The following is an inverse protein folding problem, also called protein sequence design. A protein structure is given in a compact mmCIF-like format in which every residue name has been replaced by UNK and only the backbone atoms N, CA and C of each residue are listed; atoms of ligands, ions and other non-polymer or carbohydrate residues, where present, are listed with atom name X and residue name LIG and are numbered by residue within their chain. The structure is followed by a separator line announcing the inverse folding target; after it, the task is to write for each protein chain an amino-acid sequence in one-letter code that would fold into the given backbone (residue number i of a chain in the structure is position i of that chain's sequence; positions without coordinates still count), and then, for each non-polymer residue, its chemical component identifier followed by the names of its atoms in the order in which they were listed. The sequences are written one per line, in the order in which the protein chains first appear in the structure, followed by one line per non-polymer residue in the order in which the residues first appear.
data_IF_301396885186
#
_entry.id   IF_301396885186
#
_cell.length_a   1.000
_cell.length_b   1.000
_cell.length_c   1.000
_cell.angle_alpha   90.00
_cell.angle_beta   90.00
_cell.angle_gamma   90.00
#
_symmetry.space_group_name_H-M   'P 1'
#
loop_
_entity.id
_entity.type
_entity.pdbx_description
1 polymer ?
#
# COMPACT_ATOMS: atom_id res chain seq x y z
N UNK A 1 -10.89 -24.12 -6.33
CA UNK A 1 -10.71 -24.18 -4.99
C UNK A 1 -8.54 -24.43 -5.18
N UNK A 2 -8.03 -24.65 -6.49
CA UNK A 2 -6.62 -24.57 -6.61
C UNK A 2 -5.94 -22.86 -6.06
N UNK A 3 -6.71 -21.92 -6.45
CA UNK A 3 -6.01 -20.26 -6.00
C UNK A 3 -5.57 -20.28 -4.66
N UNK A 4 -6.59 -21.21 -3.60
CA UNK A 4 -6.34 -20.97 -1.98
C UNK A 4 -4.78 -21.25 -1.72
N UNK A 5 -4.77 -22.29 -2.40
CA UNK A 5 -2.96 -22.93 -2.03
C UNK A 5 -2.27 -22.20 -2.27
N UNK A 6 -2.21 -21.55 -3.66
CA UNK A 6 -0.64 -20.93 -3.52
C UNK A 6 -0.70 -19.59 -3.14
N UNK A 7 -1.50 -19.00 -2.61
CA UNK A 7 -1.41 -17.97 -1.66
C UNK A 7 -1.20 -18.28 -0.35
N UNK A 8 -1.55 -19.27 0.15
CA UNK A 8 -1.07 -19.97 1.32
C UNK A 8 0.28 -20.14 1.65
N UNK A 9 1.02 -20.99 0.11
CA UNK A 9 2.01 -21.00 -0.01
C UNK A 9 2.97 -20.04 -0.25
N UNK A 10 2.60 -18.98 -1.18
CA UNK A 10 3.78 -18.01 -1.50
C UNK A 10 3.51 -16.94 0.07
N UNK A 11 2.31 -17.03 0.99
CA UNK A 11 2.44 -16.85 2.33
C UNK A 11 3.48 -17.30 3.22
N UNK A 12 3.73 -18.44 3.44
CA UNK A 12 4.59 -19.33 3.98
C UNK A 12 5.89 -19.45 3.23
N UNK A 13 6.73 -19.02 2.03
CA UNK A 13 7.57 -18.90 1.60
C UNK A 13 8.54 -17.76 2.17
N UNK A 14 7.62 -16.77 2.24
CA UNK A 14 8.48 -15.38 2.38
C UNK A 14 8.78 -14.94 3.87
N UNK A 15 8.15 -15.77 4.91
CA UNK A 15 9.11 -16.04 6.00
C UNK A 15 10.46 -16.55 5.82
N UNK A 16 10.06 -18.23 5.29
CA UNK A 16 11.06 -18.74 4.79
C UNK A 16 12.42 -18.82 4.41
N UNK A 17 12.47 -17.74 3.33
CA UNK A 17 13.12 -17.10 2.65
C UNK A 17 13.91 -15.81 3.45
N UNK A 18 13.06 -14.70 4.26
CA UNK A 18 13.65 -13.94 4.96
C UNK A 18 14.50 -14.39 6.43
N UNK A 19 14.00 -16.01 6.31
CA UNK A 19 14.82 -16.61 7.46
C UNK A 19 16.33 -17.38 6.74
N UNK A 20 16.07 -17.24 5.66
CA UNK A 20 17.58 -17.93 4.80
C UNK A 20 18.67 -17.01 4.51
N UNK A 21 18.49 -15.96 5.11
CA UNK A 21 20.01 -14.70 5.23
C UNK A 21 20.18 -14.79 6.46
N UNK A 22 20.47 -16.09 7.06
CA UNK A 22 20.97 -15.99 7.89
C UNK A 22 22.50 -16.60 7.29
N UNK A 23 23.30 -14.99 7.94
CA UNK A 23 24.84 -14.85 7.77
C UNK A 23 25.58 -15.37 8.13
N UNK A 24 25.51 -17.36 8.32
CA UNK A 24 26.23 -17.82 9.43
C UNK A 24 28.04 -17.89 8.78
N UNK A 25 28.48 -17.20 7.80
CA UNK A 25 29.37 -16.91 7.49
C UNK A 25 30.16 -15.89 7.92
N UNK A 26 30.10 -16.35 9.80
CA UNK A 26 31.19 -15.15 10.30
C UNK A 26 32.52 -15.73 10.24
N UNK A 27 33.21 -15.01 9.54
CA UNK A 27 34.58 -14.96 9.45
C UNK A 27 35.43 -15.18 10.72
N UNK A 28 36.18 -16.37 10.65
CA UNK A 28 37.13 -16.74 11.88
C UNK A 28 37.52 -15.47 13.59
N UNK A 29 35.72 -15.52 13.99
CA UNK A 29 35.90 -15.19 15.69
C UNK A 29 36.31 -13.65 16.17
N UNK A 30 37.27 -13.13 15.13
CA UNK A 30 38.15 -12.30 15.68
C UNK A 30 37.23 -10.35 15.21
N UNK A 31 36.70 -10.26 16.19
CA UNK A 31 35.67 -8.68 15.83
C UNK A 31 37.00 -7.59 16.67
N UNK A 32 37.09 -6.35 16.45
CA UNK A 32 36.26 -6.11 14.78
C UNK A 32 36.79 -6.43 13.51
N UNK A 33 36.06 -6.97 12.72
CA UNK A 33 36.43 -7.45 10.87
C UNK A 33 35.62 -6.07 10.07
N UNK A 34 36.17 -6.25 9.17
CA UNK A 34 36.09 -5.50 7.83
C UNK A 34 34.45 -5.58 7.59
N UNK A 35 33.93 -6.27 7.84
CA UNK A 35 32.15 -6.40 7.84
C UNK A 35 31.67 -6.11 9.39
N UNK A 36 32.12 -5.77 10.31
CA UNK A 36 31.89 -5.54 11.49
C UNK A 36 31.56 -3.40 11.57
N UNK A 37 31.85 -3.31 10.71
CA UNK A 37 31.27 -1.60 10.90
C UNK A 37 32.38 -1.18 12.44
N UNK A 38 34.15 -1.64 12.44
CA UNK A 38 34.84 -1.65 13.43
C UNK A 38 33.56 -1.83 14.74
N UNK A 39 33.29 -2.66 15.18
CA UNK A 39 32.25 -2.86 16.76
C UNK A 39 32.77 -3.97 16.65
N UNK A 40 33.38 -4.28 18.11
CA UNK A 40 33.10 -5.54 18.55
C UNK A 40 32.30 -6.50 19.49
N UNK A 41 30.96 -5.81 18.75
CA UNK A 41 29.88 -6.37 19.93
C UNK A 41 28.66 -6.62 18.28
N UNK A 42 28.79 -7.66 17.74
CA UNK A 42 28.84 -7.94 16.11
C UNK A 42 27.61 -9.45 16.72
N UNK A 43 26.13 -9.11 16.71
CA UNK A 43 25.30 -10.02 16.87
C UNK A 43 24.92 -10.62 15.52
N UNK A 44 25.15 -11.71 14.95
CA UNK A 44 24.04 -12.92 14.02
C UNK A 44 22.72 -11.85 13.63
N UNK A 45 22.16 -11.82 12.33
CA UNK A 45 21.04 -11.32 12.16
C UNK A 45 19.89 -11.99 12.00
N UNK A 46 19.88 -12.71 13.74
CA UNK A 46 18.80 -13.90 13.56
C UNK A 46 17.71 -13.18 14.24
N UNK A 47 16.52 -13.87 14.05
CA UNK A 47 15.32 -13.36 14.97
C UNK A 47 15.10 -13.20 16.31
N UNK A 48 16.36 -14.14 16.96
CA UNK A 48 16.80 -13.45 18.90
C UNK A 48 17.27 -12.51 18.79
N UNK A 49 18.38 -11.66 18.01
CA UNK A 49 18.62 -10.09 18.48
C UNK A 49 17.72 -9.43 17.63
N UNK A 50 16.45 -9.59 17.28
CA UNK A 50 15.80 -8.38 16.74
C UNK A 50 15.59 -8.00 18.33
N UNK A 51 15.54 -6.47 17.80
CA UNK A 51 15.23 -5.21 19.30
C UNK A 51 13.52 -4.90 18.87
N UNK A 52 13.56 -4.79 17.64
CA UNK A 52 12.21 -4.25 17.15
C UNK A 52 11.26 -5.59 16.24
N UNK A 53 9.84 -4.96 16.51
CA UNK A 53 8.63 -5.51 15.25
C UNK A 53 8.91 -5.02 14.08
N UNK A 54 8.90 -5.44 13.20
CA UNK A 54 9.27 -5.40 11.70
C UNK A 54 7.91 -5.92 10.50
N UNK A 55 7.18 -6.67 11.73
CA UNK A 55 5.96 -6.99 10.53
C UNK A 55 4.56 -6.19 10.71
N UNK A 56 3.44 -5.93 10.08
CA UNK A 56 2.22 -5.56 9.99
C UNK A 56 1.52 -6.18 9.40
N UNK A 57 -0.03 -6.29 9.93
CA UNK A 57 -0.82 -6.05 9.17
C UNK A 57 -1.93 -5.40 8.61
N UNK A 58 -2.30 -4.98 7.77
CA UNK A 58 -3.24 -4.08 7.65
C UNK A 58 -4.21 -3.82 7.07
N UNK A 59 -5.50 -3.23 7.41
CA UNK A 59 -6.77 -3.72 6.69
C UNK A 59 -7.10 -2.13 6.55
N UNK A 60 -8.09 -1.68 5.71
CA UNK A 60 -9.16 -0.93 5.44
C UNK A 60 -10.14 -1.01 4.38
N UNK A 61 -11.01 0.17 4.34
CA UNK A 61 -12.16 -0.23 3.55
C UNK A 61 -12.26 1.83 3.06
N UNK A 62 -12.62 1.82 1.65
CA UNK A 62 -12.74 3.09 1.41
C UNK A 62 -13.43 3.74 0.26
N UNK A 63 -13.25 4.62 -0.69
CA UNK A 63 -14.12 4.66 -1.80
C UNK A 63 -13.29 5.29 -3.19
N UNK A 64 -12.95 4.17 -4.27
CA UNK A 64 -12.71 4.44 -5.68
C UNK A 64 -13.21 5.65 -6.32
N UNK A 65 -12.87 6.67 -7.04
CA UNK A 65 -13.51 7.67 -7.54
C UNK A 65 -12.44 7.83 -9.11
N UNK A 66 -13.03 7.54 -10.32
CA UNK A 66 -12.40 7.26 -11.43
C UNK A 66 -12.61 8.82 -11.78
N UNK A 67 -11.35 9.28 -12.05
CA UNK A 67 -11.12 10.89 -12.47
C UNK A 67 -10.73 10.87 -13.56
N UNK A 68 -9.90 9.86 -14.50
CA UNK A 68 -9.22 9.90 -15.61
C UNK A 68 -9.80 8.94 -16.13
N UNK A 69 -11.43 9.13 -17.06
CA UNK A 69 -11.75 8.13 -17.82
C UNK A 69 -12.58 8.87 -18.50
N UNK A 70 -13.08 8.27 -19.44
CA UNK A 70 -14.51 8.66 -20.31
C UNK A 70 -15.79 8.74 -19.74
N UNK A 71 -15.61 7.99 -18.31
CA UNK A 71 -16.68 8.10 -17.72
C UNK A 71 -16.22 8.03 -16.15
N UNK A 72 -16.53 9.33 -15.52
CA UNK A 72 -16.27 9.73 -14.51
C UNK A 72 -17.06 9.39 -13.62
N UNK A 73 -16.39 9.66 -12.24
CA UNK A 73 -17.13 9.39 -10.58
C UNK A 73 -17.91 10.79 -10.55
N UNK A 74 -16.81 11.75 -10.07
CA UNK A 74 -16.85 13.46 -10.38
C UNK A 74 -17.41 14.06 -11.50
N UNK A 75 -18.61 14.80 -11.06
CA UNK A 75 -19.12 15.23 -12.12
C UNK A 75 -19.40 16.69 -11.90
N UNK A 76 -17.74 17.67 -11.28
CA UNK A 76 -18.03 18.73 -10.93
C UNK A 76 -18.84 20.09 -11.04
N UNK A 77 -19.81 19.63 -10.91
CA UNK A 77 -21.52 20.45 -10.47
C UNK A 77 -22.49 19.64 -11.87
N UNK A 78 -21.91 19.19 -12.69
CA UNK A 78 -22.94 18.58 -14.07
C UNK A 78 -23.66 17.07 -13.31
N UNK A 79 -23.81 17.10 -12.21
CA UNK A 79 -24.62 15.94 -11.91
C UNK A 79 -24.30 15.49 -10.46
N UNK A 80 -24.85 14.01 -9.96
CA UNK A 80 -24.75 13.57 -9.06
C UNK A 80 -23.27 12.76 -9.06
N UNK A 81 -22.50 12.93 -8.10
CA UNK A 81 -21.01 12.29 -8.18
C UNK A 81 -21.48 10.72 -7.57
N UNK A 82 -20.91 9.82 -8.47
CA UNK A 82 -20.97 8.70 -8.10
C UNK A 82 -19.68 8.07 -6.65
N UNK A 83 -20.26 7.09 -6.45
CA UNK A 83 -18.83 6.56 -5.55
C UNK A 83 -19.23 4.73 -5.44
N UNK A 84 -18.38 4.16 -5.17
CA UNK A 84 -18.06 2.80 -5.23
C UNK A 84 -17.48 2.47 -3.73
N UNK A 85 -16.89 1.30 -3.55
CA UNK A 85 -16.18 0.97 -2.32
C UNK A 85 -14.91 0.27 -2.90
N UNK A 86 -14.18 0.47 -1.89
CA UNK A 86 -13.48 -0.34 -2.09
C UNK A 86 -12.48 -1.06 -0.77
N UNK A 87 -11.88 -1.96 -0.64
CA UNK A 87 -11.04 -3.26 0.50
C UNK A 87 -9.76 -3.47 0.55
N UNK A 88 -8.96 -3.17 1.40
CA UNK A 88 -7.79 -3.87 1.20
C UNK A 88 -6.38 -4.32 2.28
N UNK A 89 -6.13 -5.54 2.23
CA UNK A 89 -5.74 -6.22 3.05
C UNK A 89 -4.12 -5.98 3.05
N UNK A 90 -2.96 -5.75 3.61
CA UNK A 90 -1.67 -6.04 3.08
C UNK A 90 -1.22 -6.70 4.72
N UNK A 91 0.03 -7.21 4.11
CA UNK A 91 1.35 -7.54 4.89
C UNK A 91 2.16 -6.92 4.55
N UNK A 92 2.72 -5.99 5.55
CA UNK A 92 3.96 -5.15 5.42
C UNK A 92 4.96 -5.67 6.68
N UNK A 93 6.16 -5.07 5.80
CA UNK A 93 7.57 -5.58 6.47
C UNK A 93 8.01 -3.82 6.37
N UNK A 94 8.40 -4.04 7.56
CA UNK A 94 9.62 -2.75 8.11
C UNK A 94 11.42 -3.22 7.62
N UNK A 95 11.69 -2.68 6.80
CA UNK A 95 13.19 -3.09 6.21
C UNK A 95 14.63 -2.26 6.57
N UNK A 96 13.69 -1.16 7.17
CA UNK A 96 14.47 -0.10 8.07
C UNK A 96 13.40 0.82 9.19
N UNK A 97 14.15 1.60 9.77
CA UNK A 97 13.26 2.47 10.38
C UNK A 97 12.56 3.47 9.41
N UNK A 98 13.01 3.83 8.13
CA UNK A 98 12.10 4.28 7.34
C UNK A 98 11.85 4.23 5.76
N UNK A 99 12.01 2.82 5.31
CA UNK A 99 11.86 1.79 4.39
C UNK A 99 11.33 0.83 4.74
N UNK A 100 9.74 0.32 4.16
CA UNK A 100 9.23 -1.23 3.98
C UNK A 100 8.40 -1.59 2.77
N UNK A 101 8.34 -2.55 2.62
CA UNK A 101 7.61 -3.27 1.66
C UNK A 101 6.31 -3.92 2.30
N UNK A 102 5.03 -3.62 1.37
CA UNK A 102 3.62 -4.21 1.72
C UNK A 102 3.38 -5.04 0.30
N UNK A 103 3.02 -6.10 0.91
CA UNK A 103 2.27 -7.30 0.19
C UNK A 103 0.89 -6.99 0.13
N UNK A 104 -0.18 -6.37 -0.76
CA UNK A 104 -1.84 -5.95 -1.04
C UNK A 104 -2.27 -6.30 -1.67
N UNK A 105 -3.43 -6.92 -1.05
CA UNK A 105 -4.74 -7.28 -2.13
C UNK A 105 -5.92 -6.42 -2.05
N UNK A 106 -6.15 -5.64 -2.95
CA UNK A 106 -7.74 -4.72 -2.84
C UNK A 106 -8.60 -5.76 -3.93
N UNK A 107 -9.99 -5.21 -3.05
CA UNK A 107 -11.35 -5.28 -3.74
C UNK A 107 -12.14 -4.45 -3.78
N UNK A 108 -12.63 -4.11 -5.08
CA UNK A 108 -13.32 -3.13 -4.76
C UNK A 108 -14.37 -2.94 -6.10
N UNK A 109 -15.47 -1.75 -6.32
CA UNK A 109 -16.36 -1.66 -7.19
C UNK A 109 -16.29 -0.21 -7.39
N UNK A 110 -15.56 0.47 -8.58
CA UNK A 110 -15.68 2.05 -8.97
C UNK A 110 -17.41 1.76 -9.67
N UNK A 111 -17.42 3.00 -9.50
CA UNK A 111 -19.29 3.49 -9.83
C UNK A 111 -18.81 5.16 -11.28
N UNK A 112 -19.26 5.31 -12.40
CA UNK A 112 -18.85 6.19 -13.36
C UNK A 112 -20.23 6.12 -14.65
N UNK A 113 -20.18 7.17 -14.90
CA UNK A 113 -20.88 7.68 -15.73
C UNK A 113 -21.91 8.56 -15.41
N UNK A 114 -23.31 9.11 -15.55
CA UNK A 114 -24.46 10.02 -15.93
C UNK A 114 -25.16 9.43 -14.81
N UNK A 115 -25.26 8.11 -14.82
CA UNK A 115 -26.12 7.44 -13.45
C UNK A 115 -25.97 6.11 -13.16
N UNK A 116 -26.32 5.87 -11.45
CA UNK A 116 -26.08 4.42 -10.59
C UNK A 116 -26.18 3.26 -11.51
N UNK A 117 -25.77 2.22 -11.95
CA UNK A 117 -25.97 0.87 -12.91
C UNK A 117 -27.60 0.41 -12.10
N UNK A 118 -27.45 0.74 -10.61
CA UNK A 118 -28.71 0.01 -9.53
C UNK A 118 -29.81 0.87 -10.11
N UNK A 119 -29.62 1.88 -10.50
CA UNK A 119 -30.99 3.02 -10.90
C UNK A 119 -31.44 3.03 -12.44
N UNK A 120 -32.69 3.57 -12.78
CA UNK A 120 -33.15 3.42 -14.26
C UNK A 120 -32.22 4.03 -14.97
N UNK A 121 -31.98 4.08 -16.45
CA UNK A 121 -31.58 5.13 -17.13
C UNK A 121 -32.34 6.22 -17.63
N UNK A 122 -32.09 7.44 -16.79
CA UNK A 122 -32.86 8.75 -16.70
C UNK A 122 -33.42 9.05 -18.42
N UNK A 123 -32.30 8.60 -19.51
CA UNK A 123 -33.30 8.78 -21.10
C UNK A 123 -32.24 7.82 -21.98
N UNK A 124 -32.51 7.79 -23.09
CA UNK A 124 -31.81 6.63 -24.26
C UNK A 124 -30.85 7.05 -24.17
N UNK A 125 -29.82 8.05 -24.00
CA UNK A 125 -28.44 8.63 -24.79
C UNK A 125 -27.24 8.52 -23.32
N UNK A 126 -28.22 8.48 -21.62
CA UNK A 126 -27.70 8.25 -20.51
C UNK A 126 -26.83 6.79 -20.55
N UNK A 127 -25.65 6.98 -20.04
CA UNK A 127 -24.75 5.58 -20.29
C UNK A 127 -24.16 5.36 -18.48
N UNK A 128 -24.68 4.73 -18.02
CA UNK A 128 -23.81 4.40 -16.99
C UNK A 128 -22.99 3.47 -16.72
N UNK A 129 -21.85 3.02 -15.89
CA UNK A 129 -20.77 2.02 -15.65
C UNK A 129 -20.37 1.93 -13.97
N UNK A 130 -20.21 0.67 -13.98
CA UNK A 130 -19.51 -0.03 -13.05
C UNK A 130 -18.26 -1.20 -12.96
N UNK A 131 -17.05 -1.01 -12.20
CA UNK A 131 -16.29 -1.88 -12.55
C UNK A 131 -15.92 -2.62 -11.47
N UNK A 132 -16.06 -3.90 -11.12
CA UNK A 132 -15.57 -4.67 -10.42
C UNK A 132 -14.18 -5.58 -10.04
N UNK A 133 -13.28 -4.82 -9.48
CA UNK A 133 -12.45 -5.24 -9.39
C UNK A 133 -11.31 -6.22 -8.04
N UNK A 134 -10.67 -7.07 -8.15
CA UNK A 134 -9.35 -7.71 -7.69
C UNK A 134 -8.23 -7.32 -7.93
N UNK A 135 -7.27 -7.14 -6.87
CA UNK A 135 -6.17 -6.73 -7.53
C UNK A 135 -4.81 -7.14 -6.41
N UNK A 136 -3.47 -7.48 -6.65
CA UNK A 136 -2.68 -7.74 -6.06
C UNK A 136 -1.31 -7.34 -6.46
N UNK A 137 -1.01 -6.43 -5.28
CA UNK A 137 0.27 -5.42 -5.78
C UNK A 137 1.58 -5.32 -4.61
N UNK A 138 2.72 -5.35 -5.10
CA UNK A 138 3.78 -5.13 -4.22
C UNK A 138 4.09 -3.76 -4.34
N UNK A 139 4.25 -3.38 -3.02
CA UNK A 139 4.19 -2.22 -2.36
C UNK A 139 5.69 -1.14 -2.01
N UNK A 140 6.38 -0.12 -2.19
CA UNK A 140 7.55 0.25 -1.35
C UNK A 140 6.82 1.23 -0.51
N UNK A 141 7.10 1.43 0.98
CA UNK A 141 6.54 2.19 1.96
C UNK A 141 7.87 2.77 2.44
N UNK A 142 7.86 4.20 2.32
CA UNK A 142 9.12 5.34 2.68
C UNK A 142 8.30 5.85 3.49
N UNK A 143 8.43 5.92 5.03
CA UNK A 143 8.36 6.33 6.26
C UNK A 143 9.11 8.30 6.55
N UNK A 144 8.13 9.25 5.55
CA UNK A 144 8.81 10.54 5.24
C UNK A 144 8.98 11.14 6.89
N UNK A 145 8.29 11.05 7.65
CA UNK A 145 8.25 11.47 8.78
C UNK A 145 10.03 10.89 9.82
N UNK A 146 9.74 9.54 9.77
CA UNK A 146 11.70 9.11 10.24
C UNK A 146 12.77 9.46 9.52
N UNK A 147 12.08 9.29 7.53
CA UNK A 147 13.42 10.07 6.92
C UNK A 147 13.76 11.35 7.07
N UNK A 148 12.68 12.46 7.30
CA UNK A 148 12.97 13.72 7.42
C UNK A 148 13.24 14.24 8.90
N UNK A 149 13.30 13.22 9.50
CA UNK A 149 13.51 13.67 10.98
C UNK A 149 14.67 14.52 11.15
N UNK A 150 14.52 15.49 11.93
CA UNK A 150 15.67 16.39 12.49
C UNK A 150 15.95 15.73 13.71
N UNK A 151 17.37 15.95 13.67
CA UNK A 151 18.41 15.63 15.28
C UNK A 151 17.72 16.16 16.27
N UNK A 152 17.64 17.56 16.33
CA UNK A 152 17.27 18.04 17.39
C UNK A 152 15.96 17.78 18.00
N UNK A 153 15.09 17.45 17.43
CA UNK A 153 13.51 16.87 17.95
C UNK A 153 13.58 15.82 18.82
N UNK A 154 13.20 15.59 20.10
CA UNK A 154 13.06 14.84 21.01
C UNK A 154 11.68 14.73 21.45
N UNK A 155 10.89 15.07 20.51
CA UNK A 155 9.34 14.48 20.93
C UNK A 155 8.83 13.37 20.18
N UNK A 156 7.90 12.83 21.24
CA UNK A 156 7.54 11.53 20.53
C UNK A 156 6.16 12.01 19.30
N UNK A 157 6.16 11.60 18.41
CA UNK A 157 5.25 11.65 17.50
C UNK A 157 4.46 10.29 17.78
N UNK A 158 2.94 11.19 17.31
CA UNK A 158 1.95 9.97 17.02
C UNK A 158 1.17 9.64 15.83
N UNK A 159 2.16 10.83 14.62
CA UNK A 159 1.65 11.05 13.42
C UNK A 159 2.97 10.34 12.74
N UNK A 160 3.09 9.81 11.70
CA UNK A 160 3.63 9.10 10.59
C UNK A 160 3.14 9.44 8.97
N UNK A 161 3.53 10.56 8.43
CA UNK A 161 3.49 10.52 6.55
C UNK A 161 4.77 9.59 6.19
N UNK A 162 3.69 8.85 5.34
CA UNK A 162 4.20 7.17 4.63
C UNK A 162 4.24 8.22 3.06
N UNK A 163 4.92 7.78 2.21
CA UNK A 163 4.91 7.58 1.08
C UNK A 163 4.48 6.10 0.28
N UNK A 164 3.75 5.73 -0.54
CA UNK A 164 3.53 4.29 -1.47
C UNK A 164 3.44 4.75 -3.01
N UNK A 165 4.31 3.49 -3.17
CA UNK A 165 4.53 3.50 -4.99
C UNK A 165 5.03 1.81 -5.42
N UNK A 166 4.28 1.61 -6.37
CA UNK A 166 4.64 -0.59 -6.91
C UNK A 166 3.64 -0.37 -7.72
N UNK A 167 3.46 -1.96 -7.76
CA UNK A 167 3.09 -2.86 -9.48
C UNK A 167 2.49 -3.79 -8.92
N UNK A 168 1.33 -4.11 -9.31
CA UNK A 168 0.99 -5.13 -9.78
C UNK A 168 -0.27 -5.91 -10.67
N UNK A 169 -0.94 -6.91 -10.19
CA UNK A 169 -1.98 -7.50 -11.57
C UNK A 169 -3.32 -7.03 -11.07
N UNK A 170 -4.39 -6.58 -11.82
CA UNK A 170 -5.80 -6.01 -11.51
C UNK A 170 -6.64 -7.03 -12.54
N UNK A 171 -7.24 -7.36 -12.16
CA UNK A 171 -8.72 -8.50 -12.57
C UNK A 171 -9.76 -7.61 -12.17
N UNK A 172 -10.48 -7.09 -13.61
CA UNK A 172 -11.59 -6.99 -13.50
C UNK A 172 -12.81 -7.00 -14.41
N UNK A 173 -14.19 -6.64 -13.79
CA UNK A 173 -15.20 -6.64 -14.95
C UNK A 173 -15.71 -5.34 -15.20
N UNK A 174 -16.11 -4.78 -16.10
CA UNK A 174 -16.90 -3.38 -16.32
C UNK A 174 -18.18 -3.96 -17.02
N UNK A 175 -18.90 -3.23 -16.36
CA UNK A 175 -20.63 -3.44 -16.74
C UNK A 175 -20.87 -1.83 -17.02
N UNK A 176 -21.59 -2.19 -18.49
CA UNK A 176 -22.13 -0.44 -19.14
C UNK A 176 -23.82 -0.77 -18.44
N UNK A 177 -24.56 0.23 -18.50
CA UNK A 177 -26.13 0.16 -18.21
C UNK A 177 -26.37 1.72 -19.00
N UNK A 178 -27.21 1.08 -19.99
CA UNK A 178 -28.16 2.48 -21.04
C UNK A 178 -29.59 1.90 -20.60
N UNK A 179 -30.60 2.60 -21.68
CA UNK A 179 -31.77 2.57 -21.66
C UNK A 179 -32.45 0.87 -21.77
N UNK A 180 -31.81 0.24 -22.66
CA UNK A 180 -31.69 -1.58 -23.16
C UNK A 180 -31.33 -2.39 -21.96
N UNK A 181 -30.77 -2.05 -20.72
CA UNK A 181 -30.25 -2.99 -19.90
C UNK A 181 -28.74 -2.34 -19.60
N UNK A 182 -28.07 -3.65 -18.61
CA UNK A 182 -27.32 -3.63 -18.29
C UNK A 182 -26.42 -4.95 -19.07
N UNK A 183 -25.19 -4.64 -19.51
CA UNK A 183 -24.59 -5.66 -20.54
C UNK A 183 -23.35 -5.47 -19.41
N UNK A 184 -22.45 -7.01 -19.54
CA UNK A 184 -20.61 -6.87 -20.14
C UNK A 184 -19.94 -6.30 -20.63
N UNK A 185 -18.93 -5.40 -20.10
CA UNK A 185 -18.21 -4.97 -21.57
C UNK A 185 -17.37 -5.83 -21.53
N UNK A 186 -16.34 -5.52 -20.54
CA UNK A 186 -14.60 -6.24 -20.67
C UNK A 186 -14.67 -6.98 -19.33
N UNK A 187 -14.07 -8.35 -19.71
CA UNK A 187 -13.12 -9.11 -18.83
C UNK A 187 -12.01 -9.22 -18.61
N UNK A 188 -11.19 -8.94 -17.38
CA UNK A 188 -9.60 -8.78 -17.73
C UNK A 188 -9.32 -9.71 -16.76
N UNK A 189 -8.97 -10.57 -16.65
CA UNK A 189 -8.20 -12.03 -15.92
C UNK A 189 -6.83 -11.58 -15.03
N UNK A 190 -6.58 -11.79 -14.03
CA UNK A 190 -5.41 -11.67 -13.18
C UNK A 190 -4.36 -12.38 -13.99
N UNK A 191 -3.03 -11.37 -14.24
CA UNK A 191 -1.76 -12.34 -14.57
C UNK A 191 -1.37 -12.58 -16.27
N UNK A 192 -2.35 -11.39 -16.72
CA UNK A 192 -2.46 -10.96 -18.21
C UNK A 192 -1.45 -9.74 -18.28
N UNK A 193 -0.72 -9.70 -19.62
CA UNK A 193 -0.14 -8.72 -19.50
C UNK A 193 -1.18 -7.00 -19.89
N UNK A 194 -2.27 -7.16 -20.16
CA UNK A 194 -3.33 -6.21 -19.71
C UNK A 194 -3.44 -6.15 -18.66
N UNK A 195 -3.79 -7.06 -17.68
CA UNK A 195 -3.84 -6.94 -16.12
C UNK A 195 -2.82 -6.11 -15.41
N UNK A 196 -2.02 -5.74 -16.09
CA UNK A 196 -0.19 -5.12 -15.18
C UNK A 196 -1.00 -3.65 -14.97
N UNK A 197 -0.93 -2.84 -13.67
CA UNK A 197 -1.08 -1.70 -13.00
C UNK A 197 -0.52 -1.20 -12.13
N UNK A 198 -0.07 0.21 -12.14
CA UNK A 198 0.71 1.24 -11.15
C UNK A 198 0.00 1.71 -9.98
N UNK A 199 0.54 2.35 -8.91
CA UNK A 199 -0.45 2.80 -8.29
C UNK A 199 0.92 3.48 -6.98
N UNK A 200 0.30 5.11 -6.84
CA UNK A 200 1.00 5.42 -5.94
C UNK A 200 0.34 6.56 -5.50
N UNK A 201 0.55 6.84 -4.23
CA UNK A 201 -0.09 7.89 -3.29
C UNK A 201 0.72 7.59 -1.81
N UNK A 202 -0.11 8.49 -0.78
CA UNK A 202 0.36 8.84 0.76
C UNK A 202 -0.37 8.21 1.50
N UNK A 203 -0.10 8.26 2.87
CA UNK A 203 -0.85 7.71 3.96
C UNK A 203 -0.45 8.54 5.27
N UNK A 204 -1.17 8.46 6.24
CA UNK A 204 -1.03 9.54 7.21
C UNK A 204 -1.35 7.94 8.26
N UNK A 205 -0.15 7.57 8.69
CA UNK A 205 -0.67 6.30 10.03
C UNK A 205 -0.26 7.31 11.56
N UNK A 206 -1.35 7.18 12.14
CA UNK A 206 -1.23 7.55 13.90
C UNK A 206 -1.46 6.71 14.61
N UNK A 207 -0.23 6.73 15.59
CA UNK A 207 -0.10 5.49 16.76
C UNK A 207 -0.66 5.46 17.73
N UNK A 208 -2.11 4.59 17.87
CA UNK A 208 -2.62 4.26 18.51
C UNK A 208 -2.07 3.59 20.11
N UNK A 209 -1.31 2.62 19.79
CA UNK A 209 -0.46 2.14 20.85
C UNK A 209 0.42 1.20 20.23
N UNK A 210 1.33 0.06 20.79
CA UNK A 210 2.38 -0.61 20.51
C UNK A 210 2.18 -1.41 19.64
N UNK A 211 0.65 -2.00 19.57
CA UNK A 211 0.26 -3.21 18.89
C UNK A 211 -0.70 -2.61 17.43
N UNK A 212 -1.27 -1.06 17.78
CA UNK A 212 -2.41 -0.61 16.72
C UNK A 212 -1.87 0.78 15.99
N UNK A 213 -1.68 0.70 14.94
CA UNK A 213 -2.35 2.32 14.28
C UNK A 213 -3.48 2.15 13.71
N UNK A 214 -3.66 3.42 13.58
CA UNK A 214 -5.01 3.95 12.59
C UNK A 214 -4.31 4.51 10.54
N UNK A 215 -4.77 4.10 10.34
CA UNK A 215 -4.10 4.38 8.97
C UNK A 215 -5.11 5.25 7.75
N UNK A 216 -4.96 6.21 7.68
CA UNK A 216 -5.48 6.91 5.89
C UNK A 216 -4.50 6.86 4.72
N UNK A 217 -5.07 6.35 3.99
CA UNK A 217 -4.26 5.97 2.56
C UNK A 217 -5.03 7.11 1.57
N UNK A 218 -4.23 7.50 0.40
CA UNK A 218 -5.09 8.13 -0.54
C UNK A 218 -4.24 7.47 -1.83
N UNK A 219 -4.47 6.73 -2.55
CA UNK A 219 -3.68 6.27 -3.24
C UNK A 219 -4.26 6.70 -4.63
N UNK A 220 -3.15 7.06 -6.07
CA UNK A 220 -4.07 7.10 -7.24
C UNK A 220 -3.44 5.63 -8.06
N UNK A 221 -4.63 5.02 -8.74
CA UNK A 221 -4.21 3.70 -9.32
C UNK A 221 -4.34 4.18 -10.99
N UNK A 222 -3.20 4.14 -11.35
CA UNK A 222 -3.07 3.98 -13.40
C UNK A 222 -3.32 2.23 -13.72
N UNK A 223 -4.28 1.84 -14.22
CA UNK A 223 -4.39 0.73 -14.75
C UNK A 223 -4.51 0.59 -16.16
N UNK A 224 -3.52 1.53 -16.66
CA UNK A 224 -2.89 1.10 -17.87
C UNK A 224 -3.55 0.46 -19.30
N UNK A 225 -5.03 0.80 -18.88
CA UNK A 225 -6.52 0.31 -19.97
C UNK A 225 -7.28 1.07 -20.31
N UNK A 226 -7.63 1.26 -21.07
CA UNK A 226 -8.78 2.08 -21.56
C UNK A 226 -10.19 1.62 -21.54
N UNK A 227 -9.97 0.53 -21.20
CA UNK A 227 -11.65 -0.37 -20.93
C UNK A 227 -11.60 -0.62 -19.56
N UNK A 228 -11.41 -0.24 -18.24
CA UNK A 228 -11.58 -0.40 -17.20
C UNK A 228 -12.81 0.40 -16.86
N UNK A 229 -13.27 1.72 -17.34
CA UNK A 229 -14.42 2.38 -16.83
C UNK A 229 -15.30 2.24 -17.32
N UNK A 230 -15.90 0.70 -18.50
CA UNK A 230 -16.51 0.53 -18.83
C UNK A 230 -17.15 0.89 -20.55
N UNK A 231 -16.69 1.26 -20.60
CA UNK A 231 -16.78 1.98 -22.32
C UNK A 231 -16.62 0.98 -23.44
N UNK A 232 -16.01 0.08 -23.48
CA UNK A 232 -16.00 -0.93 -24.15
C UNK A 232 -14.79 -1.00 -25.14
N UNK A 233 -14.78 -1.59 -26.11
CA UNK A 233 -13.27 -1.73 -27.19
C UNK A 233 -12.98 -0.41 -27.27
N UNK A 234 -11.59 0.17 -27.81
CA UNK A 234 -10.59 1.29 -27.62
C UNK A 234 -11.42 2.17 -28.50
N UNK A 235 -12.37 1.94 -29.56
CA UNK A 235 -12.87 2.65 -30.72
C UNK A 235 -14.28 2.56 -30.70
N UNK A 236 -15.32 2.28 -29.39
CA UNK A 236 -16.23 2.16 -29.16
C UNK A 236 -16.70 3.79 -29.27
N UNK A 237 -18.23 4.08 -29.21
CA UNK A 237 -18.72 5.76 -29.08
C UNK A 237 -18.37 6.23 -28.17
N UNK A 238 -17.89 5.65 -26.67
CA UNK A 238 -17.55 5.76 -25.37
C UNK A 238 -16.36 6.09 -25.28
N UNK A 239 -15.40 5.51 -25.75
CA UNK A 239 -13.91 5.33 -25.61
C UNK A 239 -13.74 6.54 -26.54
N UNK A 240 -13.85 7.03 -27.68
CA UNK A 240 -13.60 7.80 -28.35
C UNK A 240 -13.77 9.62 -27.68
N UNK A 241 -14.73 9.38 -27.00
CA UNK A 241 -14.71 10.80 -26.12
C UNK A 241 -13.71 11.64 -25.38
N UNK A 242 -12.60 10.89 -25.01
CA UNK A 242 -11.48 11.25 -24.70
C UNK A 242 -9.93 10.67 -25.15
N UNK A 243 -9.41 11.11 -25.58
CA UNK A 243 -7.73 10.74 -26.32
C UNK A 243 -6.99 9.66 -25.57
N UNK A 244 -7.62 9.63 -24.05
CA UNK A 244 -6.69 8.58 -22.97
C UNK A 244 -6.59 7.34 -23.41
N UNK A 245 -5.70 6.59 -22.89
CA UNK A 245 -5.41 5.36 -23.36
C UNK A 245 -5.14 4.70 -21.75
N UNK A 246 -5.86 5.18 -20.81
CA UNK A 246 -5.84 4.24 -19.41
C UNK A 246 -6.97 5.63 -18.47
N UNK A 247 -7.63 4.11 -18.01
CA UNK A 247 -8.80 5.06 -16.88
C UNK A 247 -8.21 4.89 -15.24
N UNK A 248 -7.47 5.86 -14.80
CA UNK A 248 -7.52 6.05 -13.71
C UNK A 248 -8.55 6.54 -12.76
N UNK A 249 -8.11 5.90 -11.49
CA UNK A 249 -8.83 6.15 -10.35
C UNK A 249 -8.09 6.63 -9.08
N UNK A 250 -8.63 7.41 -8.34
CA UNK A 250 -8.40 7.54 -6.91
C UNK A 250 -9.17 6.80 -5.91
N UNK A 251 -8.01 5.68 -4.69
CA UNK A 251 -9.07 5.12 -4.20
C UNK A 251 -8.52 6.25 -2.69
N UNK A 252 -9.15 6.32 -1.77
CA UNK A 252 -9.40 7.08 -0.52
C UNK A 252 -10.15 5.88 0.68
N UNK A 253 -8.63 5.38 1.60
CA UNK A 253 -9.52 4.21 2.17
C UNK A 253 -8.68 4.65 3.83
N UNK A 254 -9.38 4.06 4.60
CA UNK A 254 -9.42 4.14 6.49
C UNK A 254 -9.20 3.14 6.67
N UNK A 255 -7.96 2.73 7.44
CA UNK A 255 -7.74 1.43 8.05
C UNK A 255 -7.05 1.51 9.61
N UNK A 256 -6.58 -0.40 9.93
CA UNK A 256 -6.08 -0.32 10.91
C UNK A 256 -4.82 -1.34 10.40
N UNK A 257 -3.54 -1.00 11.39
CA UNK A 257 -2.59 -1.62 11.37
C UNK A 257 -2.09 -2.41 12.60
N UNK A 258 -1.95 -3.75 12.53
CA UNK A 258 -1.94 -4.40 13.42
C UNK A 258 -0.45 -4.61 14.11
N UNK A 259 0.24 -4.22 14.71
CA UNK A 259 2.23 -4.62 14.58
C UNK A 259 2.09 -5.97 15.14
N UNK A 260 2.59 -6.74 14.56
CA UNK A 260 3.06 -8.01 14.69
C UNK A 260 4.72 -8.51 15.87
N UNK A 261 4.63 -9.18 16.78
CA UNK A 261 5.79 -9.72 17.53
C UNK A 261 6.03 -9.14 18.64
N UNK A 262 6.65 -9.37 19.94
CA UNK A 262 6.84 -9.14 21.12
C UNK A 262 7.49 -8.02 21.76
N UNK A 263 8.31 -7.18 21.03
CA UNK A 263 8.98 -6.14 21.26
C UNK A 263 8.37 -4.76 21.39
N UNK A 264 8.57 -3.96 22.24
CA UNK A 264 7.92 -2.93 22.59
C UNK A 264 7.52 -1.76 21.88
N UNK A 265 8.50 -1.78 20.52
CA UNK A 265 8.32 -1.02 19.57
C UNK A 265 8.46 -1.47 18.27
N UNK A 266 7.67 -1.06 17.43
CA UNK A 266 7.89 -1.50 15.70
C UNK A 266 8.98 -0.75 15.55
N UNK A 267 9.67 -1.02 14.60
CA UNK A 267 10.93 -0.43 13.50
C UNK A 267 10.40 0.70 13.21
N UNK A 268 9.00 0.98 12.69
CA UNK A 268 8.66 1.92 11.76
C UNK A 268 8.49 3.50 12.65
N UNK A 269 8.39 2.76 14.12
CA UNK A 269 8.00 4.21 14.98
C UNK A 269 9.20 4.22 15.94
N UNK A 270 10.33 4.04 15.57
CA UNK A 270 11.62 3.84 15.90
C UNK A 270 12.71 4.91 15.45
N UNK A 271 13.65 5.78 16.07
CA UNK A 271 14.23 6.91 16.01
C UNK A 271 15.79 6.59 16.14
N UNK A 272 17.10 6.04 15.49
CA UNK A 272 17.66 5.46 15.79
C UNK A 272 18.81 6.87 16.18
N UNK A 273 18.80 7.73 15.49
CA UNK A 273 19.34 8.87 15.99
C UNK A 273 19.51 9.81 17.47
N UNK A 274 17.97 9.55 17.72
CA UNK A 274 17.74 10.06 19.53
C UNK A 274 18.35 9.15 20.42
N UNK A 275 18.25 7.59 19.89
CA UNK A 275 18.69 6.73 20.71
C UNK A 275 20.38 7.08 20.79
N UNK A 276 20.87 7.13 19.58
CA UNK A 276 22.14 7.32 19.73
C UNK A 276 23.20 8.57 21.01
N UNK A 277 22.20 9.61 20.26
CA UNK A 277 22.14 11.04 21.16
C UNK A 277 21.86 10.81 22.91
N UNK A 278 20.86 9.93 22.94
CA UNK A 278 20.89 9.67 24.11
C UNK A 278 21.73 9.37 24.51
N UNK A 279 22.63 7.97 24.42
CA UNK A 279 23.67 7.41 24.82
C UNK A 279 24.60 7.80 25.03
N UNK A 280 25.28 8.91 24.14
CA UNK A 280 26.45 10.22 24.04
C UNK A 280 26.27 10.95 24.93
N UNK A 281 24.65 11.48 25.40
CA UNK A 281 24.86 11.99 26.80
C UNK A 281 24.67 11.17 28.21
N UNK A 282 24.14 10.55 27.94
CA UNK A 282 24.58 9.62 29.14
C UNK A 282 26.02 9.22 29.49
N UNK A 283 26.52 8.90 28.49
CA UNK A 283 27.96 8.66 28.48
C UNK A 283 28.65 9.67 28.89
N UNK A 284 28.60 11.23 28.49
CA UNK A 284 28.89 12.76 28.33
C UNK A 284 28.89 12.94 30.09
N UNK A 285 27.72 12.43 30.58
CA UNK A 285 27.38 12.75 31.87
C UNK A 285 27.73 12.05 32.88
N UNK A 286 28.39 10.96 32.54
CA UNK A 286 28.96 9.77 33.63
C UNK A 286 30.53 10.04 33.75
N UNK A 287 31.07 10.57 33.07
CA UNK A 287 32.63 11.31 33.20
C UNK A 287 32.50 12.59 33.71
N UNK A 288 31.21 13.12 34.68
CA UNK A 288 31.54 14.40 35.02
C UNK A 288 31.03 13.94 36.49
N UNK A 289 31.21 13.13 36.86
CA UNK A 289 31.08 12.51 38.52
C UNK A 289 32.45 12.17 39.00
N UNK A 290 33.73 12.56 38.62
CA UNK A 290 35.05 11.77 38.88
C UNK A 290 36.04 13.46 39.16
N UNK A 291 35.15 14.20 40.14
CA UNK A 291 35.97 15.51 40.48
C UNK A 291 36.13 15.08 41.71
#
# INVERSE_FOLDING_TARGET
MKLSLAIVALALTIPTVSYAQDSSVATDGKYPNTFSSGSANVSPFTNQSKRFNDWSISVGAGVPLMQSADLTSIKNGNGKNLFGYSAYVSIDKAITHAFGINLQYDRGETRQGWFNTKDSAPDARAIGARTQYDAISVLGDINFSNLLRRVDNHSTYRWALHGYAGVGTIAYKAYQKDANGQRLMTEVKPFKLGSMFMQAGTGLKFKVNRRVDIEGRLMYVMTGDDTFDGGGDPYSEVNRRSSQVSDNFFNATLGLSFKLGKHESHLMWHDPLQEIYYKLDVLANKNQDIE
#
